data_IF_372467725785
#
_entry.id   IF_372467725785
#
_cell.length_a   1.000
_cell.length_b   1.000
_cell.length_c   1.000
_cell.angle_alpha   90.00
_cell.angle_beta   90.00
_cell.angle_gamma   90.00
#
_symmetry.space_group_name_H-M   'P 1'
#
loop_
_entity.id
_entity.type
_entity.pdbx_description
1 polymer ?
#
# COMPACT_ATOMS: atom_id res chain seq x y z
N UNK A 1 9.64 18.34 3.04
CA UNK A 1 8.65 19.68 3.57
C UNK A 1 9.04 20.82 2.84
N UNK A 2 7.93 21.84 2.73
CA UNK A 2 8.09 23.56 2.36
C UNK A 2 7.23 23.83 3.47
N UNK A 3 7.83 25.13 3.60
CA UNK A 3 7.45 25.81 5.08
C UNK A 3 6.84 26.93 4.30
N UNK A 4 5.68 27.31 4.44
CA UNK A 4 4.88 28.39 3.76
C UNK A 4 4.43 29.67 5.12
N UNK A 5 5.31 30.30 4.90
CA UNK A 5 5.18 31.64 6.07
C UNK A 5 4.15 32.57 5.30
N UNK A 6 2.79 32.60 6.23
CA UNK A 6 1.91 33.26 5.36
C UNK A 6 2.07 35.24 6.36
N UNK A 7 1.61 35.97 5.70
CA UNK A 7 1.52 37.50 6.75
C UNK A 7 2.53 38.13 6.12
N UNK A 8 3.04 37.53 4.59
CA UNK A 8 4.40 38.18 4.79
C UNK A 8 4.33 39.69 4.32
N UNK A 9 3.47 40.42 4.03
CA UNK A 9 3.76 42.00 4.14
C UNK A 9 3.07 42.67 5.17
N UNK A 10 3.48 42.09 6.58
CA UNK A 10 3.11 43.17 7.91
C UNK A 10 4.72 42.91 8.08
N UNK A 11 5.24 44.29 8.61
CA UNK A 11 6.20 44.66 9.23
C UNK A 11 7.34 43.99 10.16
N UNK A 12 6.25 43.68 10.73
CA UNK A 12 7.30 42.48 11.85
C UNK A 12 7.34 41.19 11.13
N UNK A 13 7.31 40.78 10.11
CA UNK A 13 7.94 39.63 9.69
C UNK A 13 9.40 39.53 9.54
N UNK A 14 10.28 40.42 9.29
CA UNK A 14 11.74 40.20 10.01
C UNK A 14 12.43 39.70 10.64
N UNK A 15 11.65 40.21 12.36
CA UNK A 15 11.99 39.46 13.27
C UNK A 15 11.42 38.17 13.76
N UNK A 16 10.64 37.28 12.46
CA UNK A 16 10.41 36.31 13.06
C UNK A 16 11.30 35.62 11.59
N UNK A 17 11.88 35.72 10.79
CA UNK A 17 12.85 35.13 9.88
C UNK A 17 13.72 33.83 10.74
N UNK A 18 14.39 34.68 12.26
CA UNK A 18 15.25 33.97 13.05
C UNK A 18 14.88 32.36 13.92
N UNK A 19 13.72 32.61 14.03
CA UNK A 19 12.50 31.66 14.52
C UNK A 19 12.59 30.66 13.90
N UNK A 20 11.82 31.26 12.28
CA UNK A 20 12.18 30.20 10.93
C UNK A 20 13.15 29.42 10.74
N UNK A 21 14.38 29.56 10.72
CA UNK A 21 15.26 29.38 10.30
C UNK A 21 15.20 27.96 11.67
N UNK A 22 14.74 27.90 13.04
CA UNK A 22 15.08 27.39 13.92
C UNK A 22 14.50 25.53 13.89
N UNK A 23 13.44 25.66 13.42
CA UNK A 23 12.58 24.44 12.76
C UNK A 23 13.53 24.01 11.34
N UNK A 24 14.97 24.15 11.26
CA UNK A 24 15.65 23.09 10.16
C UNK A 24 15.17 23.27 9.16
N UNK A 25 14.09 23.30 8.58
CA UNK A 25 13.50 23.74 7.09
C UNK A 25 14.23 24.70 6.21
N UNK A 26 14.76 24.35 4.94
CA UNK A 26 15.84 25.16 4.13
C UNK A 26 14.76 25.56 3.06
N UNK A 27 13.32 24.84 2.93
CA UNK A 27 12.71 25.53 1.89
C UNK A 27 11.05 26.19 2.39
N UNK A 28 11.63 27.74 2.97
CA UNK A 28 10.65 28.54 3.10
C UNK A 28 10.10 29.60 2.58
N UNK A 29 9.06 29.47 1.76
CA UNK A 29 8.22 30.44 0.98
C UNK A 29 7.69 31.07 1.75
N UNK A 30 7.71 32.82 1.51
CA UNK A 30 6.93 33.59 2.11
C UNK A 30 5.64 33.89 1.56
N UNK A 31 4.67 34.00 1.43
CA UNK A 31 3.28 34.13 1.26
C UNK A 31 2.60 35.01 1.38
N UNK A 32 1.74 36.04 0.90
CA UNK A 32 0.30 36.33 1.51
C UNK A 32 -0.82 35.60 0.72
N UNK A 33 -1.69 35.19 1.59
CA UNK A 33 -2.96 34.47 1.47
C UNK A 33 -4.28 34.79 0.78
N UNK A 34 -3.85 36.25 1.00
CA UNK A 34 -5.05 37.03 0.40
C UNK A 34 -5.00 37.60 -1.09
N UNK A 35 -3.33 37.32 -1.68
CA UNK A 35 -2.50 37.55 -2.91
C UNK A 35 -2.54 36.84 -4.16
N UNK A 36 -3.68 36.73 -4.36
CA UNK A 36 -3.13 35.04 -5.66
C UNK A 36 -1.56 35.33 -6.18
N UNK A 37 -1.04 36.50 -6.15
CA UNK A 37 0.93 36.81 -6.30
C UNK A 37 1.65 36.12 -5.83
N UNK A 38 0.74 35.34 -4.81
CA UNK A 38 1.94 34.11 -3.99
C UNK A 38 1.90 33.29 -4.91
N UNK A 39 0.49 32.66 -5.23
CA UNK A 39 1.18 31.56 -5.93
C UNK A 39 1.85 30.98 -7.03
N UNK A 40 2.39 31.95 -7.96
CA UNK A 40 3.79 31.07 -8.61
C UNK A 40 4.84 30.83 -7.86
N UNK A 41 5.16 31.49 -7.02
CA UNK A 41 6.06 31.24 -5.81
C UNK A 41 6.26 29.82 -4.92
N UNK A 42 4.90 29.28 -5.18
CA UNK A 42 4.58 28.23 -4.48
C UNK A 42 4.70 26.94 -5.33
N UNK A 43 3.96 27.43 -6.47
CA UNK A 43 4.17 26.41 -7.61
C UNK A 43 5.76 25.97 -7.96
N UNK A 44 6.57 27.18 -8.16
CA UNK A 44 7.93 27.40 -8.37
C UNK A 44 8.41 26.48 -7.20
N UNK A 45 8.50 26.66 -5.98
CA UNK A 45 9.08 26.18 -5.08
C UNK A 45 8.39 24.22 -5.09
N UNK A 46 7.12 24.09 -4.77
CA UNK A 46 7.11 22.40 -5.02
C UNK A 46 7.51 22.16 -6.72
N UNK A 47 7.12 22.64 -7.92
CA UNK A 47 7.99 22.29 -8.88
C UNK A 47 9.52 22.08 -8.80
N UNK A 48 10.03 22.96 -7.94
CA UNK A 48 11.96 22.81 -7.94
C UNK A 48 12.28 21.70 -6.87
N UNK A 49 11.09 21.29 -5.66
CA UNK A 49 11.48 20.16 -5.28
C UNK A 49 11.39 18.90 -5.75
N UNK A 50 9.79 18.73 -6.64
CA UNK A 50 9.59 17.47 -7.39
C UNK A 50 10.91 16.98 -8.43
N UNK A 51 11.73 18.43 -9.19
CA UNK A 51 12.97 17.95 -9.92
C UNK A 51 13.84 17.91 -9.15
N UNK A 52 14.34 18.28 -7.99
CA UNK A 52 15.30 17.80 -6.77
C UNK A 52 15.16 16.57 -6.99
N UNK A 53 13.81 16.02 -6.47
CA UNK A 53 13.79 14.38 -6.14
C UNK A 53 14.52 13.55 -7.13
N UNK A 54 13.32 13.86 -8.29
CA UNK A 54 13.56 13.31 -9.39
C UNK A 54 14.72 13.33 -9.74
N UNK A 55 15.97 14.21 -9.58
CA UNK A 55 17.15 13.93 -9.83
C UNK A 55 18.47 12.79 -9.17
N UNK A 56 17.77 13.08 -7.78
CA UNK A 56 18.18 12.04 -6.70
C UNK A 56 17.66 10.64 -7.37
N UNK A 57 16.98 10.31 -7.60
CA UNK A 57 16.32 9.08 -8.14
C UNK A 57 16.78 8.34 -9.54
N UNK A 58 17.19 9.43 -10.40
CA UNK A 58 17.74 9.09 -11.87
C UNK A 58 19.29 8.49 -11.44
N UNK A 59 20.30 8.77 -10.62
CA UNK A 59 21.53 8.33 -10.34
C UNK A 59 21.05 6.72 -10.07
N UNK A 60 20.92 5.83 -10.95
CA UNK A 60 21.70 4.46 -10.53
C UNK A 60 20.24 3.45 -10.20
N UNK A 61 19.46 3.59 -10.77
CA UNK A 61 18.41 2.23 -11.40
C UNK A 61 17.63 2.19 -12.30
N UNK A 62 17.57 1.22 -13.01
CA UNK A 62 16.69 0.14 -13.81
C UNK A 62 15.42 1.36 -13.68
N UNK A 63 14.69 2.08 -14.88
CA UNK A 63 13.56 2.88 -14.10
C UNK A 63 12.21 2.31 -13.58
N UNK A 64 12.13 2.73 -12.26
CA UNK A 64 11.03 2.23 -11.82
C UNK A 64 9.84 2.89 -12.26
N UNK A 65 8.80 2.26 -12.84
CA UNK A 65 7.89 2.56 -13.46
C UNK A 65 6.66 3.18 -12.45
N UNK A 66 6.54 2.55 -11.44
CA UNK A 66 6.01 2.87 -10.47
C UNK A 66 5.58 2.37 -8.97
N UNK A 67 5.67 2.67 -7.88
CA UNK A 67 5.41 1.70 -6.60
C UNK A 67 3.89 1.61 -6.25
N UNK A 68 3.82 0.75 -6.22
CA UNK A 68 2.30 -0.25 -5.89
C UNK A 68 2.90 -0.47 -4.28
N UNK A 69 1.61 0.43 -3.83
CA UNK A 69 1.07 -0.07 -1.82
C UNK A 69 0.14 -1.08 -2.17
N UNK A 70 0.63 -1.79 -1.16
CA UNK A 70 -0.02 -3.16 -1.14
C UNK A 70 -0.43 -3.32 0.61
N UNK A 71 -1.94 -3.86 0.52
CA UNK A 71 -2.27 -4.25 2.21
C UNK A 71 -2.71 -6.20 1.73
N UNK A 72 -2.19 -6.98 2.96
CA UNK A 72 -2.45 -8.15 2.96
C UNK A 72 -3.48 -8.21 4.49
N UNK A 73 -4.89 -8.61 3.87
CA UNK A 73 -6.12 -8.69 5.42
C UNK A 73 -6.50 -10.10 5.09
N UNK A 74 -7.38 -10.27 5.60
CA UNK A 74 -7.62 -11.52 6.13
C UNK A 74 -7.93 -12.32 7.35
N UNK A 75 -8.83 -12.97 7.93
CA UNK A 75 -9.21 -13.50 9.09
C UNK A 75 -7.73 -13.88 9.90
N UNK A 76 -7.65 -14.38 11.35
CA UNK A 76 -6.64 -15.32 11.47
C UNK A 76 -6.12 -16.76 11.18
N UNK A 77 -4.94 -17.01 11.19
CA UNK A 77 -4.81 -18.37 10.55
C UNK A 77 -5.27 -18.52 9.26
N UNK A 78 -5.30 -17.62 8.29
CA UNK A 78 -5.56 -17.67 6.91
C UNK A 78 -3.91 -17.70 6.31
N UNK A 79 -3.30 -17.69 6.04
CA UNK A 79 -1.81 -17.53 6.24
C UNK A 79 -1.39 -16.37 5.75
N UNK A 80 -1.75 -15.29 6.09
CA UNK A 80 -1.31 -14.03 5.99
C UNK A 80 0.35 -13.61 6.27
N UNK A 81 0.97 -14.26 7.11
CA UNK A 81 1.79 -13.91 7.48
C UNK A 81 3.10 -14.66 6.76
N UNK A 82 2.60 -16.07 6.29
CA UNK A 82 3.49 -16.99 5.54
C UNK A 82 3.02 -16.29 3.98
N UNK A 83 2.25 -15.33 3.36
CA UNK A 83 2.41 -15.11 2.42
C UNK A 83 2.92 -13.75 2.42
N UNK A 84 3.27 -12.96 3.47
CA UNK A 84 4.55 -12.04 3.41
C UNK A 84 5.82 -12.05 3.47
N UNK A 85 5.90 -13.85 4.59
CA UNK A 85 6.92 -13.99 4.11
C UNK A 85 7.95 -14.88 3.02
N UNK A 86 6.53 -15.00 1.96
CA UNK A 86 6.85 -15.18 0.77
C UNK A 86 6.63 -14.05 -0.15
N UNK A 87 6.17 -13.10 -0.20
CA UNK A 87 6.48 -12.33 -0.97
C UNK A 87 8.02 -11.24 -0.79
N UNK A 88 8.31 -10.88 0.44
CA UNK A 88 9.23 -9.90 1.35
C UNK A 88 9.88 -10.86 1.99
N UNK A 89 10.31 -11.97 2.09
CA UNK A 89 11.71 -13.05 2.76
C UNK A 89 12.75 -12.25 2.47
N UNK A 90 13.51 -12.18 3.78
CA UNK A 90 14.62 -11.98 4.09
C UNK A 90 15.94 -11.72 2.72
N UNK A 91 16.54 -12.42 2.09
CA UNK A 91 16.81 -11.95 1.02
C UNK A 91 17.07 -11.19 -0.22
N UNK A 92 15.46 -10.92 -0.26
CA UNK A 92 15.36 -9.64 -0.89
C UNK A 92 14.20 -8.51 -0.83
N UNK A 93 14.39 -8.11 0.18
CA UNK A 93 14.19 -6.93 0.72
C UNK A 93 15.03 -5.74 0.76
N UNK A 94 15.13 -4.82 -0.37
CA UNK A 94 15.86 -3.75 -0.46
C UNK A 94 15.19 -3.10 0.51
N UNK A 95 16.45 -2.89 1.88
CA UNK A 95 16.40 -2.57 2.99
C UNK A 95 17.22 -0.88 2.53
N UNK A 96 16.21 -0.04 1.78
CA UNK A 96 16.21 1.53 1.93
C UNK A 96 16.53 1.89 3.21
N UNK A 97 17.84 2.24 4.22
CA UNK A 97 18.00 2.73 4.89
C UNK A 97 18.07 3.67 4.65
N UNK A 98 16.98 5.05 4.64
CA UNK A 98 17.10 5.76 4.62
C UNK A 98 17.38 6.47 6.00
N UNK A 99 18.44 7.03 6.30
CA UNK A 99 19.04 7.67 8.03
C UNK A 99 18.08 8.93 7.81
N UNK A 100 17.36 9.15 8.90
CA UNK A 100 16.90 10.13 9.30
C UNK A 100 15.24 10.46 9.67
N UNK A 101 14.82 9.38 10.14
CA UNK A 101 13.59 9.66 10.67
C UNK A 101 12.98 8.79 11.61
N UNK A 102 13.35 8.65 12.88
CA UNK A 102 13.02 8.19 13.99
C UNK A 102 11.70 7.97 14.30
N UNK A 103 10.85 7.62 13.38
CA UNK A 103 9.21 7.74 13.76
C UNK A 103 8.56 6.48 12.61
N UNK A 104 8.77 6.29 11.51
CA UNK A 104 8.16 5.59 10.47
C UNK A 104 7.75 4.11 10.48
N UNK A 105 6.67 3.62 10.34
CA UNK A 105 6.90 2.40 10.10
C UNK A 105 7.87 1.78 9.32
N UNK A 106 8.44 0.78 9.79
CA UNK A 106 9.37 -0.14 8.50
C UNK A 106 8.73 -0.48 6.92
N UNK A 107 8.16 0.21 5.83
CA UNK A 107 7.73 -0.69 5.40
C UNK A 107 8.52 -1.33 4.53
N UNK A 108 8.24 -2.42 4.08
CA UNK A 108 8.97 -3.71 3.44
C UNK A 108 8.50 -3.46 1.98
N UNK A 109 9.59 -3.25 1.25
CA UNK A 109 9.68 -3.01 -0.47
C UNK A 109 10.21 -3.66 -1.35
N UNK A 110 10.18 -4.31 -1.91
CA UNK A 110 10.14 -5.57 -3.35
C UNK A 110 10.31 -4.76 -4.51
N UNK A 111 11.14 -5.09 -5.67
CA UNK A 111 10.94 -4.62 -7.07
C UNK A 111 10.56 -6.60 -7.54
N UNK A 112 10.06 -6.41 -8.45
CA UNK A 112 9.32 -7.44 -9.35
C UNK A 112 9.60 -6.91 -10.94
N UNK A 113 9.94 -6.89 -11.57
CA UNK A 113 10.19 -6.77 -12.97
C UNK A 113 10.58 -5.03 -12.86
N UNK A 114 9.90 -3.81 -13.61
CA UNK A 114 10.24 -2.06 -13.66
C UNK A 114 9.44 -1.75 -11.87
N UNK A 115 8.65 -2.66 -11.16
CA UNK A 115 7.83 -2.01 -10.29
C UNK A 115 8.27 -2.13 -8.19
N UNK A 116 8.00 -1.17 -8.01
CA UNK A 116 8.00 -1.36 -6.57
C UNK A 116 6.90 -1.42 -6.07
N UNK A 117 6.69 -2.84 -5.41
CA UNK A 117 6.01 -3.47 -4.45
C UNK A 117 6.16 -2.39 -3.00
N UNK A 118 5.61 -1.81 -2.45
CA UNK A 118 5.58 -1.74 -0.93
C UNK A 118 4.48 -2.07 -0.03
N UNK A 119 4.32 -2.70 0.91
CA UNK A 119 3.70 -2.97 1.83
C UNK A 119 3.28 -2.08 2.74
N UNK A 120 2.16 -1.72 2.95
CA UNK A 120 1.27 -0.86 4.39
C UNK A 120 1.50 -1.40 5.28
N UNK A 121 1.87 -1.06 6.46
CA UNK A 121 2.26 -1.12 7.75
C UNK A 121 2.44 -2.74 8.27
N UNK A 122 3.84 -2.63 7.56
CA UNK A 122 4.31 -3.96 8.42
C UNK A 122 4.76 -4.13 10.19
N UNK A 123 4.61 -3.12 10.60
CA UNK A 123 4.63 -3.25 12.23
C UNK A 123 3.34 -3.71 12.49
N UNK A 124 2.22 -4.33 12.40
CA UNK A 124 1.55 -4.71 12.67
C UNK A 124 1.55 -6.48 12.17
N UNK A 125 1.86 -6.42 11.25
CA UNK A 125 1.87 -8.03 10.66
C UNK A 125 3.31 -8.81 11.54
N UNK A 126 4.36 -7.77 11.94
CA UNK A 126 5.42 -8.43 12.56
C UNK A 126 5.27 -8.69 14.13
N UNK A 127 4.17 -7.43 14.70
CA UNK A 127 3.77 -7.74 16.02
C UNK A 127 2.88 -8.56 16.35
N UNK A 128 2.29 -9.26 15.20
CA UNK A 128 0.94 -9.98 15.48
C UNK A 128 1.60 -11.46 15.65
N UNK A 129 2.84 -12.18 15.38
CA UNK A 129 3.47 -12.94 15.70
C UNK A 129 3.98 -13.34 16.92
N UNK A 130 4.03 -12.52 18.02
CA UNK A 130 4.34 -13.18 18.73
C UNK A 130 3.45 -12.27 20.28
N UNK A 131 2.38 -11.89 20.02
CA UNK A 131 1.05 -11.61 21.16
C UNK A 131 -0.14 -12.26 20.44
N UNK A 132 -0.56 -13.12 21.45
CA UNK A 132 -1.67 -13.85 21.82
C UNK A 132 -2.81 -13.22 22.33
N UNK A 133 -4.11 -13.45 22.56
CA UNK A 133 -5.30 -13.13 23.48
C UNK A 133 -6.25 -11.98 23.21
N UNK A 134 -5.78 -10.69 22.64
CA UNK A 134 -6.84 -9.30 23.18
C UNK A 134 -6.90 -8.89 22.03
N UNK A 135 -6.83 -9.42 20.84
CA UNK A 135 -6.42 -8.34 19.80
C UNK A 135 -7.57 -8.40 18.98
N UNK A 136 -8.88 -8.62 18.93
CA UNK A 136 -9.88 -8.80 18.28
C UNK A 136 -10.62 -7.55 17.97
N UNK A 137 -10.57 -6.88 18.60
CA UNK A 137 -11.08 -5.17 17.85
C UNK A 137 -10.22 -4.28 17.40
N UNK A 138 -8.59 -4.30 17.99
CA UNK A 138 -7.69 -3.54 17.50
C UNK A 138 -7.35 -4.07 16.54
N UNK A 139 -7.16 -5.41 15.71
CA UNK A 139 -7.00 -5.57 14.70
C UNK A 139 -7.77 -5.34 13.51
N UNK A 140 -9.24 -4.83 13.71
CA UNK A 140 -10.14 -4.62 12.74
C UNK A 140 -10.14 -3.22 12.13
N UNK A 141 -9.23 -2.08 13.32
CA UNK A 141 -9.31 -0.96 12.98
C UNK A 141 -7.84 -0.77 12.59
N UNK A 142 -6.89 -1.08 12.94
CA UNK A 142 -5.38 -1.28 12.14
C UNK A 142 -5.67 -1.31 10.50
N UNK A 143 -6.65 -2.92 10.04
CA UNK A 143 -6.78 -3.05 8.73
C UNK A 143 -7.40 -2.37 7.79
N UNK A 144 -8.29 -1.58 9.02
CA UNK A 144 -9.11 -0.07 7.80
C UNK A 144 -8.03 1.11 7.15
N UNK A 145 -7.37 1.05 8.27
CA UNK A 145 -6.14 2.60 7.97
C UNK A 145 -5.04 1.87 6.81
N UNK A 146 -4.97 0.73 6.89
CA UNK A 146 -4.17 0.39 5.95
C UNK A 146 -4.33 0.32 4.46
N UNK A 147 -5.98 -0.34 4.56
CA UNK A 147 -6.90 -0.83 3.25
C UNK A 147 -7.03 0.96 2.89
N UNK A 148 -6.77 1.95 3.19
CA UNK A 148 -7.30 3.41 2.91
C UNK A 148 -6.05 4.15 2.32
N UNK A 149 -4.52 3.48 2.56
CA UNK A 149 -3.29 3.78 1.91
C UNK A 149 -3.06 3.22 0.66
N UNK A 150 -3.44 1.97 1.13
CA UNK A 150 -3.19 0.68 -0.09
C UNK A 150 -3.99 1.23 -1.68
N UNK A 151 -3.12 1.13 -2.90
CA UNK A 151 -3.29 0.77 -3.89
C UNK A 151 -4.36 -0.53 -3.96
N UNK A 152 -3.60 -1.64 -3.46
CA UNK A 152 -4.21 -3.23 -3.89
C UNK A 152 -4.63 -3.64 -3.03
N UNK A 153 -5.44 -4.09 -2.37
CA UNK A 153 -5.62 -4.96 -1.11
C UNK A 153 -5.70 -6.65 -1.39
N UNK A 154 -4.91 -7.29 -1.15
CA UNK A 154 -4.89 -8.56 -0.92
C UNK A 154 -6.25 -9.26 -0.13
N UNK A 155 -6.82 -10.09 -0.22
CA UNK A 155 -7.84 -10.63 0.77
C UNK A 155 -7.71 -12.10 0.78
N UNK A 156 -6.56 -12.09 2.20
CA UNK A 156 -6.31 -13.94 2.13
C UNK A 156 -7.62 -14.87 2.27
N UNK A 157 -8.14 -15.80 1.66
CA UNK A 157 -8.92 -16.63 2.56
C UNK A 157 -8.43 -18.09 2.43
N UNK A 158 -8.84 -18.72 3.42
CA UNK A 158 -8.49 -20.20 3.32
C UNK A 158 -9.59 -21.37 2.85
N UNK A 159 -8.57 -22.08 1.73
CA UNK A 159 -9.88 -22.64 0.67
C UNK A 159 -10.35 -23.60 1.29
N UNK A 160 -10.18 -23.89 2.41
CA UNK A 160 -10.82 -24.83 3.26
C UNK A 160 -11.75 -24.02 3.39
N UNK A 161 -12.11 -23.57 4.29
CA UNK A 161 -13.35 -22.36 5.00
C UNK A 161 -13.96 -21.79 3.92
N UNK A 162 -12.84 -21.47 2.96
CA UNK A 162 -14.22 -20.96 2.15
C UNK A 162 -14.39 -19.31 2.58
N UNK A 163 -15.04 -18.57 1.44
CA UNK A 163 -15.79 -17.51 1.87
C UNK A 163 -17.04 -17.04 2.95
N UNK A 164 -16.30 -16.30 3.91
CA UNK A 164 -17.25 -16.35 5.45
C UNK A 164 -18.26 -14.81 4.99
N UNK A 165 -18.95 -14.38 5.56
CA UNK A 165 -19.50 -13.49 5.98
C UNK A 165 -18.15 -12.00 6.51
N UNK A 166 -17.12 -12.58 7.36
CA UNK A 166 -16.59 -11.35 7.36
C UNK A 166 -15.86 -10.81 6.44
N UNK A 167 -15.35 -11.76 5.72
CA UNK A 167 -15.07 -11.64 4.92
C UNK A 167 -15.57 -10.69 3.13
N UNK A 168 -16.44 -11.51 3.09
CA UNK A 168 -18.03 -10.25 2.46
C UNK A 168 -17.63 -9.00 2.72
N UNK A 169 -17.92 -8.83 4.24
CA UNK A 169 -17.99 -7.56 5.15
C UNK A 169 -16.89 -6.70 5.01
N UNK A 170 -15.65 -7.26 4.99
CA UNK A 170 -13.87 -6.67 4.76
C UNK A 170 -13.85 -6.49 2.94
N UNK A 171 -14.54 -7.01 2.18
CA UNK A 171 -14.23 -7.06 0.77
C UNK A 171 -15.33 -5.90 0.43
N UNK A 172 -16.83 -5.65 0.61
CA UNK A 172 -17.07 -4.75 0.60
C UNK A 172 -16.65 -3.23 1.34
N UNK A 173 -16.47 -2.87 1.88
CA UNK A 173 -15.39 -2.05 2.85
C UNK A 173 -14.15 -1.38 1.48
N UNK A 174 -13.37 -2.56 1.21
CA UNK A 174 -12.54 -2.44 0.23
C UNK A 174 -12.79 -1.51 -0.54
N UNK A 175 -13.92 -2.19 -1.36
CA UNK A 175 -14.47 -1.48 -2.53
C UNK A 175 -15.35 0.05 -2.31
N UNK A 176 -15.37 0.03 -1.05
CA UNK A 176 -15.82 1.19 -1.05
C UNK A 176 -15.13 2.46 -0.61
N UNK A 177 -14.01 1.83 -0.30
CA UNK A 177 -12.99 2.96 -0.02
C UNK A 177 -12.15 3.00 -1.54
N UNK A 178 -12.54 2.14 -2.77
CA UNK A 178 -12.25 2.55 -3.76
C UNK A 178 -10.86 1.60 -4.34
N UNK A 179 -10.56 1.27 -3.16
CA UNK A 179 -8.94 0.26 -3.50
C UNK A 179 -9.20 -0.74 -4.48
N UNK A 180 -8.46 -1.46 -4.93
CA UNK A 180 -8.67 -2.54 -5.92
C UNK A 180 -8.29 -3.79 -5.10
N UNK A 181 -9.32 -4.78 -5.25
CA UNK A 181 -9.48 -6.17 -4.36
C UNK A 181 -9.04 -7.41 -5.19
N UNK A 182 -8.02 -7.95 -4.54
CA UNK A 182 -7.73 -9.27 -4.84
C UNK A 182 -7.80 -10.49 -3.79
N UNK A 183 -9.12 -11.49 -4.58
CA UNK A 183 -8.96 -12.34 -3.53
C UNK A 183 -8.17 -13.94 -3.64
N UNK A 184 -7.05 -13.90 -2.76
CA UNK A 184 -6.28 -15.08 -2.58
C UNK A 184 -6.83 -16.04 -1.70
N UNK A 185 -7.34 -17.70 -2.28
CA UNK A 185 -7.34 -18.67 -2.02
C UNK A 185 -6.17 -19.30 -1.79
N UNK A 186 -5.73 -19.08 -0.41
CA UNK A 186 -4.69 -20.11 -0.03
C UNK A 186 -4.62 -21.41 0.45
N UNK A 187 -3.55 -21.78 0.60
CA UNK A 187 -3.27 -23.38 1.47
C UNK A 187 -4.16 -24.53 -0.07
N UNK A 188 -3.58 -24.25 -1.17
CA UNK A 188 -4.44 -24.46 -2.39
C UNK A 188 -3.99 -26.24 -2.56
N UNK A 189 -2.62 -26.22 -2.05
CA UNK A 189 -1.95 -27.85 -2.00
C UNK A 189 -2.41 -28.85 -1.17
N UNK A 190 -3.75 -28.15 -0.32
CA UNK A 190 -4.55 -28.99 0.52
C UNK A 190 -6.11 -29.80 -0.43
N UNK A 191 -6.01 -29.32 -1.56
CA UNK A 191 -7.35 -29.63 -2.55
C UNK A 191 -6.61 -30.30 -3.25
N UNK A 192 -7.45 -31.81 -3.02
CA UNK A 192 -6.93 -33.26 -4.10
C UNK A 192 -7.84 -33.04 -5.18
N UNK A 193 -9.18 -32.17 -5.10
CA UNK A 193 -9.62 -32.40 -6.78
C UNK A 193 -10.15 -30.63 -6.93
N UNK A 194 -8.64 -30.18 -7.54
CA UNK A 194 -8.45 -28.89 -7.80
C UNK A 194 -9.66 -28.19 -9.11
N UNK A 195 -10.24 -29.17 -10.03
CA UNK A 195 -10.57 -28.44 -11.22
C UNK A 195 -12.20 -27.80 -10.50
N UNK A 196 -12.85 -29.01 -9.55
CA UNK A 196 -13.99 -29.06 -9.25
C UNK A 196 -14.48 -27.62 -8.15
N UNK A 197 -13.22 -27.84 -7.05
CA UNK A 197 -13.28 -27.23 -6.01
C UNK A 197 -12.88 -25.06 -6.35
N UNK A 198 -12.33 -25.44 -7.69
CA UNK A 198 -11.60 -24.24 -8.52
C UNK A 198 -13.74 -23.57 -9.06
N UNK A 199 -14.07 -24.75 -9.86
CA UNK A 199 -14.85 -24.02 -10.20
C UNK A 199 -16.44 -24.15 -9.48
N UNK A 200 -16.70 -24.71 -8.43
CA UNK A 200 -17.09 -24.47 -7.18
C UNK A 200 -16.75 -23.03 -6.38
N UNK A 201 -15.96 -22.75 -6.35
CA UNK A 201 -14.98 -21.13 -5.68
C UNK A 201 -15.73 -19.87 -6.65
N UNK A 202 -15.48 -20.29 -7.79
CA UNK A 202 -15.72 -19.30 -8.91
C UNK A 202 -17.07 -18.60 -9.28
N UNK A 203 -18.42 -19.92 -8.88
CA UNK A 203 -19.58 -19.63 -9.43
C UNK A 203 -20.16 -18.74 -8.00
N UNK A 204 -19.33 -19.44 -6.82
CA UNK A 204 -19.55 -18.49 -5.47
C UNK A 204 -19.36 -17.01 -5.75
N UNK A 205 -18.15 -16.58 -5.79
CA UNK A 205 -17.60 -15.50 -5.96
C UNK A 205 -18.37 -14.55 -6.96
N UNK A 206 -18.89 -15.10 -8.04
CA UNK A 206 -19.41 -14.52 -8.82
C UNK A 206 -21.04 -14.08 -8.49
N UNK A 207 -21.50 -15.36 -7.56
CA UNK A 207 -22.48 -15.06 -6.92
C UNK A 207 -22.97 -14.03 -5.53
N UNK A 208 -21.61 -13.76 -4.98
CA UNK A 208 -21.74 -13.15 -3.75
C UNK A 208 -21.06 -11.46 -4.21
N UNK A 209 -20.23 -11.50 -5.09
CA UNK A 209 -19.97 -10.02 -6.05
C UNK A 209 -20.70 -9.71 -7.04
N UNK A 210 -21.68 -9.51 -7.46
CA UNK A 210 -22.40 -9.95 -7.97
C UNK A 210 -22.31 -8.42 -9.02
N UNK A 211 -21.98 -7.29 -8.32
CA UNK A 211 -21.57 -5.56 -8.59
C UNK A 211 -20.92 -5.56 -8.58
N UNK A 212 -19.60 -6.33 -8.26
CA UNK A 212 -18.62 -6.14 -8.76
C UNK A 212 -17.62 -7.27 -9.14
N UNK A 213 -18.15 -6.83 -10.88
CA UNK A 213 -17.80 -7.52 -11.78
C UNK A 213 -16.25 -7.85 -12.29
N UNK A 214 -16.08 -9.05 -12.11
CA UNK A 214 -13.95 -9.00 -12.30
C UNK A 214 -13.10 -8.82 -11.78
N UNK A 215 -13.45 -9.54 -10.18
CA UNK A 215 -12.52 -9.53 -9.00
C UNK A 215 -11.51 -10.97 -9.54
N UNK A 216 -10.52 -9.88 -8.97
CA UNK A 216 -8.91 -10.57 -9.54
C UNK A 216 -9.13 -11.87 -8.36
N UNK A 217 -9.39 -12.91 -8.81
CA UNK A 217 -9.25 -14.43 -7.69
C UNK A 217 -8.01 -15.31 -8.58
N UNK A 218 -7.38 -15.74 -7.30
CA UNK A 218 -5.90 -16.18 -7.26
C UNK A 218 -6.21 -17.53 -6.44
N UNK A 219 -5.32 -18.80 -6.29
CA UNK A 219 -5.42 -20.08 -6.36
C UNK A 219 -3.78 -20.44 -5.76
N UNK A 220 -3.26 -20.09 -4.90
CA UNK A 220 -2.40 -20.40 -4.39
C UNK A 220 -1.67 -20.91 -2.96
N UNK A 221 -0.60 -21.90 -3.07
CA UNK A 221 0.04 -21.94 -1.67
C UNK A 221 1.38 -21.19 -1.01
N UNK A 222 0.97 -20.68 -0.21
CA UNK A 222 2.00 -19.66 0.01
C UNK A 222 3.32 -20.26 0.53
N UNK A 223 3.72 -21.69 1.15
CA UNK A 223 4.41 -22.33 1.04
C UNK A 223 5.09 -22.74 -0.45
N UNK A 224 4.96 -22.63 -1.38
CA UNK A 224 5.53 -22.55 -2.79
C UNK A 224 5.90 -21.37 -3.53
N UNK A 225 6.87 -21.38 -3.75
CA UNK A 225 7.94 -19.98 -3.98
C UNK A 225 7.31 -19.76 -5.23
N UNK A 226 7.05 -20.81 -6.14
CA UNK A 226 6.49 -20.35 -7.61
C UNK A 226 5.05 -19.50 -7.70
N UNK A 227 4.26 -19.78 -6.25
CA UNK A 227 3.68 -18.71 -5.81
C UNK A 227 3.62 -16.79 -6.14
N UNK A 228 5.67 -16.52 -5.87
CA UNK A 228 5.35 -15.03 -5.56
C UNK A 228 4.79 -14.65 -6.94
N UNK A 229 5.21 -15.14 -7.74
CA UNK A 229 5.89 -14.68 -9.25
C UNK A 229 3.91 -14.47 -9.76
N UNK A 230 3.11 -15.62 -9.41
CA UNK A 230 2.10 -15.46 -9.69
C UNK A 230 0.90 -14.25 -9.25
N UNK A 231 1.16 -14.09 -7.95
CA UNK A 231 1.00 -12.57 -6.87
C UNK A 231 1.89 -11.73 -7.67
N UNK A 232 2.98 -11.46 -7.60
CA UNK A 232 3.64 -10.19 -8.19
C UNK A 232 2.82 -9.91 -9.54
N UNK A 233 2.15 -10.85 -10.53
CA UNK A 233 1.84 -10.83 -11.81
C UNK A 233 0.67 -10.46 -11.91
N UNK A 234 -0.11 -10.82 -10.92
CA UNK A 234 -1.78 -10.32 -10.80
C UNK A 234 -2.29 -9.12 -10.06
N UNK A 235 -1.09 -8.71 -9.32
CA UNK A 235 -1.09 -7.19 -8.71
C UNK A 235 -0.97 -6.55 -9.84
N UNK A 236 0.22 -6.49 -11.09
CA UNK A 236 0.80 -5.48 -11.93
C UNK A 236 -0.45 -5.61 -12.41
N UNK A 237 -1.34 -6.49 -13.35
CA UNK A 237 -2.29 -6.26 -14.09
C UNK A 237 -3.84 -5.51 -13.52
N UNK A 238 -4.01 -5.86 -12.01
CA UNK A 238 -4.30 -5.43 -11.27
C UNK A 238 -4.36 -3.79 -10.90
N UNK A 239 -3.65 -3.52 -10.59
CA UNK A 239 -3.12 -2.06 -10.69
C UNK A 239 -3.14 -1.34 -11.82
N UNK A 240 -2.51 -1.50 -12.98
CA UNK A 240 -2.81 -0.92 -14.22
C UNK A 240 -4.47 -0.97 -14.85
N UNK A 241 -5.13 -1.91 -14.19
CA UNK A 241 -6.65 -1.92 -14.52
C UNK A 241 -6.91 -0.91 -13.64
N UNK A 242 -6.80 -0.39 -12.53
CA UNK A 242 -7.59 0.02 -11.37
C UNK A 242 -6.77 1.52 -11.89
N UNK A 243 -5.72 1.71 -12.25
CA UNK A 243 -5.65 3.17 -13.01
C UNK A 243 -6.03 3.49 -14.31
N UNK A 244 -6.72 2.73 -15.18
CA UNK A 244 -7.06 3.41 -15.91
C UNK A 244 -8.18 4.69 -16.25
N UNK A 245 -7.48 5.49 -17.19
CA UNK A 245 -8.40 6.45 -16.85
C UNK A 245 -9.38 5.98 -17.90
N UNK A 246 -11.06 6.24 -17.26
CA UNK A 246 -12.13 5.63 -18.24
C UNK A 246 -12.25 7.29 -19.10
N UNK A 247 -11.97 7.89 -20.30
CA UNK A 247 -11.97 8.63 -21.19
C UNK A 247 -13.58 8.58 -21.78
#
# INVERSE_FOLDING_TARGET
VILLANKAELKTSKDHEYQLNEFGIEDIVKITALSKNSLPSIYNSIRDKILRIQKITNTNKEAIESTIRISIVGQPNVGKSTLFNLLYGEKRVITAAISGTTRDSISSKTIYENYCFEIVDTAGIRKRNKISLDVEKASTYFSRKEIRYANCVILVIDVLKGISNQDINLSNYILKEGRSIMLVFNKWDLIQDKLSKRKEILNKVERVFFDAKGISTLFISSKEVLSRDKVFRALKILFLNWNKKVN
#
